data_IF_527972038667
#
_entry.id   IF_527972038667
#
_cell.length_a   1.000
_cell.length_b   1.000
_cell.length_c   1.000
_cell.angle_alpha   90.00
_cell.angle_beta   90.00
_cell.angle_gamma   90.00
#
_symmetry.space_group_name_H-M   'P 1'
#
loop_
_entity.id
_entity.type
_entity.pdbx_description
1 polymer ?
#
# COMPACT_ATOMS: atom_id res chain seq x y z
N UNK A 1 -24.28 -13.12 -8.53
CA UNK A 1 -23.55 -13.27 -7.64
C UNK A 1 -22.31 -12.18 -7.69
N UNK A 2 -21.84 -11.40 -6.72
CA UNK A 2 -21.20 -10.58 -6.96
C UNK A 2 -19.48 -10.68 -6.98
N UNK A 3 -18.61 -10.29 -8.03
CA UNK A 3 -17.50 -10.39 -8.03
C UNK A 3 -16.74 -9.57 -7.84
N UNK A 4 -15.20 -9.93 -6.83
CA UNK A 4 -14.48 -9.04 -6.55
C UNK A 4 -14.18 -7.97 -8.26
N UNK A 5 -13.54 -6.74 -7.86
CA UNK A 5 -12.95 -6.29 -9.27
C UNK A 5 -11.85 -6.79 -9.85
N UNK A 6 -11.69 -6.53 -11.18
CA UNK A 6 -10.47 -7.47 -11.88
C UNK A 6 -9.21 -6.89 -10.92
N UNK A 7 -8.23 -7.30 -10.71
CA UNK A 7 -7.08 -6.70 -9.83
C UNK A 7 -6.91 -6.57 -8.17
N UNK A 8 -8.29 -7.18 -7.81
CA UNK A 8 -7.97 -7.14 -6.18
C UNK A 8 -8.30 -8.50 -6.17
N UNK A 9 -8.30 -8.48 -4.34
CA UNK A 9 -8.48 -9.88 -4.16
C UNK A 9 -9.16 -9.62 -2.65
N UNK A 10 -9.83 -10.69 -1.84
CA UNK A 10 -9.84 -10.67 -0.27
C UNK A 10 -8.51 -11.34 0.01
N UNK A 11 -8.32 -11.09 1.35
CA UNK A 11 -7.34 -11.73 1.94
C UNK A 11 -7.95 -12.38 3.29
N UNK A 12 -8.49 -13.62 3.19
CA UNK A 12 -9.37 -14.53 3.83
C UNK A 12 -8.46 -14.92 4.73
N UNK A 13 -8.88 -15.80 5.99
CA UNK A 13 -8.64 -16.41 6.92
C UNK A 13 -7.48 -16.94 7.08
N UNK A 14 -7.21 -18.42 5.94
CA UNK A 14 -6.11 -18.63 6.02
C UNK A 14 -4.32 -17.98 5.79
N UNK A 15 -5.02 -16.87 4.70
CA UNK A 15 -3.68 -16.17 4.50
C UNK A 15 -3.38 -14.68 5.47
N UNK A 16 -4.33 -14.37 5.89
CA UNK A 16 -3.79 -13.09 7.16
C UNK A 16 -2.93 -13.32 8.18
N UNK A 17 -2.73 -14.99 8.16
CA UNK A 17 -2.06 -15.59 9.19
C UNK A 17 -0.49 -15.13 8.72
N UNK A 18 -0.01 -15.43 7.34
CA UNK A 18 1.16 -15.46 6.91
C UNK A 18 1.29 -13.41 6.53
N UNK A 19 0.09 -12.88 6.79
CA UNK A 19 0.35 -11.36 6.55
C UNK A 19 0.75 -10.73 7.90
N UNK A 20 0.52 -10.76 8.83
CA UNK A 20 0.70 -10.71 10.07
C UNK A 20 1.67 -11.42 10.46
N UNK A 21 2.19 -12.23 9.94
CA UNK A 21 3.82 -12.99 10.35
C UNK A 21 4.95 -12.26 9.84
N UNK A 22 4.43 -11.80 8.58
CA UNK A 22 5.34 -10.46 7.89
C UNK A 22 5.76 -9.40 8.31
N UNK A 23 4.10 -8.82 8.60
CA UNK A 23 4.27 -7.86 9.46
C UNK A 23 5.26 -7.62 10.55
N UNK A 24 4.70 -8.13 11.56
CA UNK A 24 5.42 -8.72 13.12
C UNK A 24 6.68 -8.61 12.45
N UNK A 25 7.52 -9.68 11.64
CA UNK A 25 8.64 -9.49 11.11
C UNK A 25 9.45 -7.93 10.71
N UNK A 26 9.09 -7.22 10.10
CA UNK A 26 9.27 -5.86 9.48
C UNK A 26 9.27 -5.04 10.98
N UNK A 27 8.14 -5.18 11.89
CA UNK A 27 7.74 -4.26 12.56
C UNK A 27 9.37 -4.23 13.88
N UNK A 28 9.58 -5.62 13.68
CA UNK A 28 10.84 -5.77 14.46
C UNK A 28 12.34 -5.18 14.32
N UNK A 29 12.23 -5.50 13.07
CA UNK A 29 13.67 -4.56 12.51
C UNK A 29 13.67 -3.41 12.32
N UNK A 30 12.16 -2.74 11.93
CA UNK A 30 12.27 -1.27 12.15
C UNK A 30 12.64 -0.54 13.36
N UNK A 31 11.96 -1.44 14.52
CA UNK A 31 11.73 -0.99 15.89
C UNK A 31 13.34 -1.36 16.56
N UNK A 32 14.21 -1.79 15.90
CA UNK A 32 15.32 -2.24 16.26
C UNK A 32 16.22 -1.03 16.24
N UNK A 33 16.39 -0.45 14.88
CA UNK A 33 16.67 0.71 14.51
C UNK A 33 15.94 2.36 14.77
N UNK A 34 14.91 2.09 15.75
CA UNK A 34 14.41 3.03 16.33
C UNK A 34 13.21 3.80 14.75
N UNK A 35 13.01 3.39 13.94
CA UNK A 35 12.21 3.68 13.24
C UNK A 35 10.93 4.05 13.98
N UNK A 36 9.72 4.56 13.85
CA UNK A 36 8.62 4.68 13.95
C UNK A 36 7.09 4.43 12.95
N UNK A 37 6.58 3.78 12.91
CA UNK A 37 5.30 3.59 11.91
C UNK A 37 4.34 5.12 12.45
N UNK A 38 4.17 5.32 10.86
CA UNK A 38 3.25 6.42 10.15
C UNK A 38 2.29 5.40 9.46
N UNK A 39 1.11 6.32 9.27
CA UNK A 39 -0.25 6.09 8.56
C UNK A 39 -0.65 6.64 7.78
N UNK A 40 -0.19 7.12 6.59
CA UNK A 40 -1.02 8.20 5.69
C UNK A 40 -2.26 7.98 5.09
N UNK A 41 -3.63 8.48 4.57
CA UNK A 41 -4.54 8.37 4.10
C UNK A 41 -4.54 7.31 2.71
N UNK A 42 -5.48 6.65 2.19
CA UNK A 42 -5.77 5.74 1.14
C UNK A 42 -5.60 6.13 0.05
N UNK A 43 -6.10 7.82 -0.07
CA UNK A 43 -5.44 8.20 -0.95
C UNK A 43 -5.49 9.87 -0.82
N UNK A 44 -4.87 10.75 -1.79
CA UNK A 44 -4.10 12.32 -1.68
C UNK A 44 -4.45 12.98 -2.87
N UNK A 45 -4.63 14.20 -3.00
CA UNK A 45 -4.42 15.13 -4.16
C UNK A 45 -3.61 14.71 -4.96
N UNK A 46 -3.83 14.80 -5.97
CA UNK A 46 -3.67 14.67 -7.24
C UNK A 46 -2.10 14.88 -7.26
N UNK A 47 -1.83 15.92 -6.93
CA UNK A 47 -0.93 17.44 -7.07
C UNK A 47 0.01 17.30 -6.33
N UNK A 48 -0.73 16.26 -5.42
CA UNK A 48 0.65 15.49 -4.36
C UNK A 48 2.00 14.57 -4.92
N UNK A 49 0.95 14.11 -5.89
CA UNK A 49 2.31 13.13 -6.51
C UNK A 49 2.75 13.52 -7.75
N UNK A 50 1.93 13.93 -8.66
CA UNK A 50 2.46 14.86 -9.78
C UNK A 50 3.52 15.55 -10.07
N UNK A 51 3.51 16.40 -8.53
CA UNK A 51 5.10 17.22 -8.53
C UNK A 51 5.85 16.14 -7.88
N UNK A 52 5.95 15.35 -6.81
CA UNK A 52 6.58 14.38 -6.88
C UNK A 52 7.76 13.05 -7.14
N UNK A 53 6.29 12.55 -8.48
CA UNK A 53 7.27 11.22 -9.14
C UNK A 53 7.35 12.02 -10.70
N UNK A 54 6.69 12.93 -10.67
CA UNK A 54 6.96 13.49 -12.41
C UNK A 54 5.45 13.17 -13.19
N UNK A 55 5.01 14.37 -13.86
CA UNK A 55 3.06 14.58 -14.82
C UNK A 55 3.87 13.35 -15.76
N UNK A 56 4.49 13.29 -16.19
CA UNK A 56 5.08 12.44 -17.55
C UNK A 56 5.23 10.88 -17.49
N UNK A 57 4.96 10.86 -16.04
CA UNK A 57 5.10 9.13 -15.90
C UNK A 57 3.99 8.48 -15.94
N UNK A 58 4.45 7.20 -16.69
CA UNK A 58 2.95 6.30 -16.75
C UNK A 58 2.02 5.87 -15.44
N UNK A 59 2.93 5.96 -14.25
CA UNK A 59 1.90 6.64 -12.87
C UNK A 59 1.12 7.34 -12.59
N UNK A 60 1.67 8.54 -13.05
CA UNK A 60 0.67 9.83 -13.09
C UNK A 60 -0.27 10.15 -14.21
N UNK A 61 0.06 9.47 -15.11
CA UNK A 61 -0.77 9.68 -16.45
C UNK A 61 -1.75 8.54 -16.96
N UNK A 62 -1.52 7.50 -16.60
CA UNK A 62 -2.08 6.09 -16.89
C UNK A 62 -2.78 5.21 -15.89
N UNK A 63 -1.93 5.16 -14.54
CA UNK A 63 -1.93 4.14 -13.54
C UNK A 63 -2.46 4.79 -12.45
N UNK A 64 -2.72 6.35 -12.13
CA UNK A 64 -3.63 6.28 -10.83
C UNK A 64 -4.87 6.10 -10.97
N UNK A 65 -5.61 6.42 -9.61
CA UNK A 65 -7.35 5.95 -10.07
C UNK A 65 -7.53 6.84 -8.93
#
# INVERSE_FOLDING_TARGET
MIKAITGTKDILPPEIKKWKHLENIVQKVFTNFNYKEIRTPIFEDTSLFARGIGEQTDIVSKEMY
#
